data_IF_788078713026
#
_entry.id   IF_788078713026
#
_cell.length_a   1.000
_cell.length_b   1.000
_cell.length_c   1.000
_cell.angle_alpha   90.00
_cell.angle_beta   90.00
_cell.angle_gamma   90.00
#
_symmetry.space_group_name_H-M   'P 1'
#
loop_
_entity.id
_entity.type
_entity.pdbx_description
1 polymer ?
#
# COMPACT_ATOMS: atom_id res chain seq x y z
N UNK A 1 -37.51 -19.44 -2.24
CA UNK A 1 -36.14 -18.98 -1.47
C UNK A 1 -35.49 -20.11 -1.25
N UNK A 2 -34.42 -20.43 -1.65
CA UNK A 2 -33.62 -21.18 -1.26
C UNK A 2 -32.20 -20.59 -0.16
N UNK A 3 -32.36 -20.76 1.11
CA UNK A 3 -31.01 -20.24 1.64
C UNK A 3 -29.78 -21.14 1.47
N UNK A 4 -28.75 -21.20 0.46
CA UNK A 4 -27.23 -21.70 0.32
C UNK A 4 -27.06 -20.61 1.33
N UNK A 5 -26.44 -21.40 2.61
CA UNK A 5 -25.64 -20.92 3.30
C UNK A 5 -24.43 -22.10 3.02
N UNK A 6 -23.30 -20.92 1.93
CA UNK A 6 -21.75 -21.74 2.00
C UNK A 6 -21.07 -21.14 3.13
N UNK A 7 -20.81 -22.26 4.24
CA UNK A 7 -20.05 -21.80 5.21
C UNK A 7 -18.64 -22.50 4.47
N UNK A 8 -17.92 -21.17 3.95
CA UNK A 8 -16.39 -21.24 3.53
C UNK A 8 -15.94 -21.28 5.06
N UNK A 9 -15.80 -22.31 5.41
CA UNK A 9 -14.55 -22.81 6.65
C UNK A 9 -13.07 -23.01 6.00
N UNK A 10 -12.21 -21.72 6.37
CA UNK A 10 -11.55 -21.20 6.36
C UNK A 10 -10.55 -21.73 7.70
N UNK A 11 -9.74 -22.78 8.12
CA UNK A 11 -9.30 -22.90 8.98
C UNK A 11 -7.78 -22.70 9.12
N UNK A 12 -7.28 -21.17 9.33
CA UNK A 12 -6.30 -20.61 9.59
C UNK A 12 -6.16 -19.11 9.80
N UNK A 13 -6.59 -18.18 10.94
CA UNK A 13 -6.27 -17.11 11.05
C UNK A 13 -7.77 -16.60 10.91
N UNK A 14 -7.95 -15.37 12.18
CA UNK A 14 -9.47 -14.77 12.80
C UNK A 14 -9.31 -14.27 11.32
N UNK A 15 -10.77 -14.80 10.50
CA UNK A 15 -11.75 -13.90 8.97
C UNK A 15 -11.89 -12.73 9.84
N UNK A 16 -11.27 -11.69 9.86
CA UNK A 16 -11.51 -10.04 10.31
C UNK A 16 -13.05 -9.86 9.17
N UNK A 17 -13.52 -10.76 8.47
CA UNK A 17 -14.66 -10.24 7.72
C UNK A 17 -15.95 -10.38 8.30
N UNK A 18 -17.48 -9.80 8.13
CA UNK A 18 -18.15 -10.04 8.52
C UNK A 18 -18.75 -11.41 7.93
N UNK A 19 -19.63 -12.20 8.35
CA UNK A 19 -20.34 -13.16 7.88
C UNK A 19 -21.20 -12.96 7.41
N UNK A 20 -21.27 -13.45 5.85
CA UNK A 20 -22.46 -13.21 4.93
C UNK A 20 -23.56 -13.51 5.05
N UNK A 21 -24.57 -12.45 5.27
CA UNK A 21 -26.15 -12.32 5.38
C UNK A 21 -27.14 -12.15 4.71
N UNK A 22 -27.19 -12.60 3.32
CA UNK A 22 -27.91 -12.52 2.46
C UNK A 22 -29.58 -12.49 2.68
N UNK A 23 -30.05 -11.59 3.59
CA UNK A 23 -31.40 -12.17 4.33
C UNK A 23 -32.01 -11.04 3.78
N UNK A 24 -31.85 -10.03 3.02
CA UNK A 24 -32.50 -9.36 2.41
C UNK A 24 -31.78 -8.99 1.05
N UNK A 25 -33.09 -8.63 0.27
CA UNK A 25 -32.48 -7.90 -1.10
C UNK A 25 -31.20 -6.53 -1.12
N UNK A 26 -30.94 -5.91 -0.21
CA UNK A 26 -30.11 -5.07 0.17
C UNK A 26 -29.02 -6.01 0.24
N UNK A 27 -29.15 -6.83 0.92
CA UNK A 27 -27.81 -7.38 1.93
C UNK A 27 -27.08 -8.13 0.41
N UNK A 28 -28.21 -8.95 0.10
CA UNK A 28 -27.70 -9.43 -1.84
C UNK A 28 -27.44 -8.45 -2.56
N UNK A 29 -27.43 -7.43 -2.98
CA UNK A 29 -26.99 -6.16 -3.33
C UNK A 29 -25.88 -5.56 -3.21
N UNK A 30 -25.70 -5.58 -1.86
CA UNK A 30 -24.55 -4.89 -1.07
C UNK A 30 -23.31 -5.79 -1.18
N UNK A 31 -23.46 -7.14 -0.86
CA UNK A 31 -22.40 -8.42 -1.05
C UNK A 31 -22.32 -8.53 -2.59
N UNK A 32 -22.90 -8.36 -3.36
CA UNK A 32 -23.13 -8.21 -4.63
C UNK A 32 -21.95 -7.10 -5.32
N UNK A 33 -22.26 -5.61 -4.67
CA UNK A 33 -21.50 -4.81 -4.99
C UNK A 33 -20.41 -4.95 -4.45
N UNK A 34 -19.70 -5.24 -3.27
CA UNK A 34 -18.22 -5.61 -2.93
C UNK A 34 -17.57 -6.70 -3.67
N UNK A 35 -18.29 -8.05 -4.16
CA UNK A 35 -17.31 -8.70 -4.95
C UNK A 35 -17.19 -8.43 -6.37
N UNK A 36 -18.55 -6.98 -6.90
CA UNK A 36 -17.64 -6.45 -7.96
C UNK A 36 -16.33 -5.70 -7.99
N UNK A 37 -16.60 -4.73 -6.61
CA UNK A 37 -15.40 -3.94 -6.56
C UNK A 37 -14.08 -4.89 -6.71
N UNK A 38 -13.96 -5.80 -6.15
CA UNK A 38 -12.93 -6.35 -5.50
C UNK A 38 -12.70 -7.20 -7.12
N UNK A 39 -13.26 -7.70 -7.84
CA UNK A 39 -13.04 -7.80 -9.01
C UNK A 39 -13.10 -7.76 -10.33
N UNK A 40 -14.17 -7.08 -11.13
CA UNK A 40 -14.63 -6.28 -11.92
C UNK A 40 -13.82 -4.73 -11.68
N UNK A 41 -14.04 -4.45 -10.46
CA UNK A 41 -13.37 -2.61 -10.22
C UNK A 41 -12.19 -2.37 -10.19
N UNK A 42 -11.39 -3.58 -10.61
CA UNK A 42 -9.68 -3.69 -10.17
C UNK A 42 -9.56 -3.22 -9.02
N UNK A 43 -9.75 -3.16 -7.96
CA UNK A 43 -9.05 -3.39 -6.52
C UNK A 43 -8.06 -4.58 -6.87
N UNK A 44 -8.34 -5.58 -6.74
CA UNK A 44 -7.37 -6.94 -6.91
C UNK A 44 -5.99 -6.50 -7.69
N UNK A 45 -6.54 -5.89 -8.66
CA UNK A 45 -5.57 -5.30 -9.61
C UNK A 45 -4.40 -4.10 -9.21
N UNK A 46 -5.36 -3.01 -8.84
CA UNK A 46 -4.65 -2.18 -7.76
C UNK A 46 -3.36 -2.86 -6.82
N UNK A 47 -4.10 -3.65 -6.03
CA UNK A 47 -3.84 -4.13 -4.84
C UNK A 47 -2.04 -5.01 -4.89
N UNK A 48 -2.05 -5.21 -6.46
CA UNK A 48 -0.49 -5.80 -7.23
C UNK A 48 -0.03 -4.95 -7.82
N UNK A 49 -0.62 -3.81 -8.38
CA UNK A 49 0.17 -2.98 -8.67
C UNK A 49 0.97 -2.10 -8.12
N UNK A 50 0.49 -1.68 -6.77
CA UNK A 50 0.88 -0.97 -5.48
C UNK A 50 1.70 -1.56 -4.28
N UNK A 51 1.61 -3.05 -4.87
CA UNK A 51 2.61 -3.90 -4.47
C UNK A 51 2.14 -4.53 -2.61
N UNK A 52 0.82 -4.31 -2.98
CA UNK A 52 0.13 -4.98 -1.37
C UNK A 52 0.38 -6.40 -1.37
N UNK A 53 -0.02 -7.04 -2.22
CA UNK A 53 -0.70 -8.26 -2.88
C UNK A 53 0.56 -8.89 -3.79
N UNK A 54 0.95 -10.00 -3.81
CA UNK A 54 1.72 -10.79 -5.15
C UNK A 54 0.62 -11.52 -6.16
N UNK A 55 0.21 -11.01 -7.34
CA UNK A 55 -0.45 -11.70 -8.32
C UNK A 55 -0.53 -12.61 -8.38
N UNK A 56 -1.54 -13.64 -8.30
CA UNK A 56 -1.87 -14.74 -8.94
C UNK A 56 -2.19 -15.76 -10.50
N UNK A 57 -2.83 -13.71 -11.20
CA UNK A 57 -3.23 -14.20 -12.49
C UNK A 57 -2.13 -15.03 -13.49
N UNK A 58 -0.86 -14.51 -13.26
CA UNK A 58 0.27 -14.97 -14.18
C UNK A 58 0.40 -16.24 -13.74
N UNK A 59 0.26 -16.75 -12.73
CA UNK A 59 0.67 -18.33 -12.19
C UNK A 59 -0.58 -19.23 -13.05
N UNK A 60 -1.43 -18.78 -12.86
CA UNK A 60 -3.04 -19.17 -13.11
C UNK A 60 -3.12 -19.73 -14.63
N UNK A 61 -2.25 -18.34 -15.08
CA UNK A 61 -2.63 -18.21 -16.36
C UNK A 61 -1.38 -18.87 -17.03
N UNK A 62 0.30 -19.44 -16.72
CA UNK A 62 0.82 -20.12 -17.02
C UNK A 62 0.18 -21.65 -16.99
N UNK A 63 0.06 -21.89 -15.61
CA UNK A 63 -0.56 -23.30 -15.66
C UNK A 63 -1.77 -24.08 -16.20
N UNK A 64 -2.52 -22.95 -16.72
CA UNK A 64 -3.67 -23.29 -17.68
C UNK A 64 -3.46 -23.70 -19.16
N UNK A 65 -2.25 -22.91 -19.72
CA UNK A 65 -1.54 -23.58 -20.38
C UNK A 65 -1.10 -24.59 -20.80
N UNK A 66 -0.03 -24.86 -19.75
CA UNK A 66 1.00 -26.26 -19.68
C UNK A 66 -0.22 -27.62 -19.42
N UNK A 67 -1.46 -27.40 -18.25
CA UNK A 67 -2.48 -28.33 -18.32
C UNK A 67 -3.41 -28.41 -19.68
N UNK A 68 -3.39 -27.97 -20.60
CA UNK A 68 -4.20 -27.56 -22.34
C UNK A 68 -3.72 -28.64 -22.51
N UNK A 69 -2.17 -28.87 -22.70
CA UNK A 69 -1.51 -29.31 -23.49
C UNK A 69 -0.87 -30.84 -22.77
N UNK A 70 -0.93 -31.15 -21.60
CA UNK A 70 -0.36 -32.07 -20.93
C UNK A 70 -1.20 -33.90 -21.05
N UNK A 71 -0.62 -34.48 -20.80
CA UNK A 71 -1.39 -35.98 -20.79
C UNK A 71 -2.33 -35.69 -19.39
N UNK A 72 -2.56 -36.61 -19.01
CA UNK A 72 -3.81 -36.90 -17.65
C UNK A 72 -3.07 -36.93 -16.21
N UNK A 73 -1.53 -37.88 -16.56
CA UNK A 73 -0.66 -37.86 -15.27
C UNK A 73 -0.01 -36.61 -15.10
N UNK A 74 0.53 -35.69 -16.19
CA UNK A 74 0.86 -34.34 -16.10
C UNK A 74 0.00 -33.67 -15.80
N UNK A 75 -1.32 -33.40 -16.29
CA UNK A 75 -2.26 -32.58 -15.70
C UNK A 75 -2.49 -32.36 -14.13
N UNK A 76 -2.44 -34.10 -13.07
CA UNK A 76 -2.60 -33.74 -12.17
C UNK A 76 -1.54 -32.99 -11.68
N UNK A 77 -0.46 -33.78 -11.98
CA UNK A 77 0.91 -32.97 -11.25
C UNK A 77 1.09 -31.16 -10.99
N UNK A 78 0.55 -30.83 -12.38
CA UNK A 78 0.95 -29.28 -12.69
C UNK A 78 -0.56 -28.82 -12.24
N UNK A 79 -1.60 -29.60 -11.56
CA UNK A 79 -2.73 -28.76 -10.91
C UNK A 79 -2.04 -28.97 -9.38
N UNK A 80 -1.80 -29.76 -9.07
CA UNK A 80 -1.11 -29.49 -7.67
C UNK A 80 -0.20 -28.68 -7.43
N UNK A 81 0.66 -28.55 -8.24
CA UNK A 81 1.78 -27.41 -8.42
C UNK A 81 1.29 -26.49 -8.69
N UNK A 82 0.34 -26.04 -9.18
CA UNK A 82 -0.20 -24.49 -9.26
C UNK A 82 -1.25 -24.30 -7.82
N UNK A 83 -1.65 -25.16 -7.78
CA UNK A 83 -2.08 -25.55 -6.03
C UNK A 83 -1.20 -24.60 -5.12
N UNK A 84 -0.45 -25.34 -5.20
CA UNK A 84 0.53 -25.46 -3.83
C UNK A 84 1.35 -23.84 -3.95
N UNK A 85 1.27 -23.57 -5.19
CA UNK A 85 1.60 -22.14 -5.72
C UNK A 85 0.86 -21.10 -5.02
N UNK A 86 -0.35 -21.09 -5.32
CA UNK A 86 -1.57 -20.50 -5.11
C UNK A 86 -1.55 -20.69 -3.27
N UNK A 87 -1.81 -21.28 -2.60
CA UNK A 87 -1.47 -21.46 -1.18
C UNK A 87 -0.65 -20.82 -0.96
N UNK A 88 0.95 -20.62 -1.66
CA UNK A 88 2.07 -20.20 -0.90
C UNK A 88 2.03 -18.73 -0.81
N UNK A 89 1.39 -18.28 -2.22
CA UNK A 89 1.39 -16.59 -2.57
C UNK A 89 -0.17 -16.20 -1.57
N UNK A 90 -1.15 -16.93 -1.33
CA UNK A 90 -1.72 -16.58 -0.21
C UNK A 90 -1.56 -16.53 1.14
N UNK A 91 -0.41 -17.20 1.25
CA UNK A 91 0.02 -17.23 2.88
C UNK A 91 1.01 -15.90 2.71
N UNK A 92 1.22 -15.70 2.14
CA UNK A 92 2.75 -14.43 1.60
C UNK A 92 1.63 -13.21 2.08
N UNK A 93 0.38 -13.01 1.02
CA UNK A 93 -0.51 -12.05 0.99
C UNK A 93 -1.31 -11.93 2.15
N UNK A 94 -1.42 -12.80 3.33
CA UNK A 94 -2.61 -12.88 4.35
C UNK A 94 -2.79 -12.16 5.26
N UNK A 95 -1.19 -11.46 5.89
CA UNK A 95 -0.76 -10.86 6.35
C UNK A 95 -0.98 -9.28 6.14
N UNK A 96 -0.34 -9.06 4.40
CA UNK A 96 -0.81 -7.60 4.16
C UNK A 96 -2.18 -7.04 4.04
N UNK A 97 -2.79 -8.28 3.10
CA UNK A 97 -4.48 -8.14 3.07
C UNK A 97 -5.26 -7.61 4.32
N UNK A 98 -4.71 -8.55 5.29
CA UNK A 98 -5.30 -8.18 6.84
C UNK A 98 -5.20 -6.90 7.44
N UNK A 99 -3.87 -6.25 7.45
CA UNK A 99 -3.46 -4.76 7.44
C UNK A 99 -4.61 -3.80 6.33
N UNK A 100 -4.51 -4.19 5.38
CA UNK A 100 -5.32 -3.60 4.28
C UNK A 100 -6.83 -2.99 4.45
N UNK A 101 -7.27 -4.77 4.74
CA UNK A 101 -9.04 -4.98 5.50
C UNK A 101 -9.53 -3.83 6.49
N UNK A 102 -8.31 -4.11 7.46
CA UNK A 102 -8.08 -3.50 8.92
C UNK A 102 -8.66 -1.77 8.30
N UNK A 103 -7.75 -1.19 7.64
CA UNK A 103 -7.41 0.28 7.08
C UNK A 103 -8.95 0.95 6.40
N UNK A 104 -9.54 0.00 5.27
CA UNK A 104 -10.72 0.12 4.78
C UNK A 104 -11.82 -0.04 5.83
N UNK A 105 -11.60 -0.77 6.77
CA UNK A 105 -12.88 -0.67 7.77
C UNK A 105 -13.33 0.42 7.83
N UNK A 106 -12.08 0.52 8.99
CA UNK A 106 -11.64 1.76 9.69
C UNK A 106 -12.41 3.13 8.80
N UNK A 107 -11.68 2.79 7.36
CA UNK A 107 -11.84 4.32 6.58
C UNK A 107 -13.73 4.30 6.62
N UNK A 108 -14.40 3.08 6.33
CA UNK A 108 -15.80 2.97 6.03
C UNK A 108 -16.41 3.24 7.52
N UNK A 109 -16.14 2.60 8.29
CA UNK A 109 -16.99 3.00 9.34
C UNK A 109 -17.16 4.13 10.53
N UNK A 110 -15.38 4.60 10.02
CA UNK A 110 -15.03 6.33 10.70
C UNK A 110 -16.15 7.46 10.91
N UNK A 111 -17.02 7.56 10.22
CA UNK A 111 -18.13 8.75 9.99
C UNK A 111 -17.24 9.90 10.39
N UNK A 112 -17.72 10.96 10.76
CA UNK A 112 -16.93 12.61 10.89
C UNK A 112 -16.07 12.47 11.68
N UNK A 113 -16.78 11.58 13.58
CA UNK A 113 -15.59 11.53 14.14
C UNK A 113 -13.89 11.02 14.15
N UNK A 114 -14.03 9.77 13.09
CA UNK A 114 -12.56 9.82 12.63
C UNK A 114 -12.15 9.96 11.40
N UNK A 115 -12.53 11.32 11.15
CA UNK A 115 -12.09 11.91 9.82
C UNK A 115 -10.68 12.35 9.94
N UNK A 116 -10.87 13.06 10.64
CA UNK A 116 -9.03 13.94 10.85
C UNK A 116 -8.15 12.60 11.14
N UNK A 117 -8.47 11.80 11.62
CA UNK A 117 -7.67 10.46 11.58
C UNK A 117 -7.26 10.17 10.46
N UNK A 118 -7.82 9.25 10.05
CA UNK A 118 -7.79 8.91 8.32
C UNK A 118 -7.25 10.26 7.29
N UNK A 119 -7.92 11.35 7.43
CA UNK A 119 -6.81 11.93 6.67
C UNK A 119 -5.72 11.93 7.13
N UNK A 120 -5.42 12.22 8.46
CA UNK A 120 -3.85 11.98 8.98
C UNK A 120 -3.29 11.08 8.62
N UNK A 121 -3.33 9.94 8.53
CA UNK A 121 -3.05 8.52 7.97
C UNK A 121 -2.39 8.77 6.75
N UNK A 122 -3.64 9.20 5.85
CA UNK A 122 -3.27 9.67 4.21
C UNK A 122 -2.39 10.28 3.55
N UNK A 123 -2.75 11.60 4.52
CA UNK A 123 -1.66 12.40 4.18
C UNK A 123 -0.09 12.33 5.03
N UNK A 124 0.55 11.51 6.14
CA UNK A 124 1.26 10.99 6.22
C UNK A 124 1.95 9.83 5.52
N UNK A 125 0.79 8.82 5.08
CA UNK A 125 1.67 7.79 3.90
C UNK A 125 1.88 8.70 2.76
N UNK A 126 1.37 9.95 2.06
CA UNK A 126 1.88 10.76 0.73
C UNK A 126 3.17 11.20 1.41
N UNK A 127 3.21 11.85 2.84
CA UNK A 127 4.38 12.35 2.69
C UNK A 127 5.27 11.36 3.04
N UNK A 128 5.21 10.53 3.51
CA UNK A 128 6.38 9.37 3.55
C UNK A 128 6.71 8.68 2.64
N UNK A 129 6.12 8.73 1.35
CA UNK A 129 6.07 7.57 0.21
C UNK A 129 6.88 8.64 -0.94
N UNK A 130 6.55 10.34 -0.90
CA UNK A 130 6.38 11.29 -1.95
C UNK A 130 7.22 12.20 -1.26
N UNK A 131 7.39 12.92 -0.43
CA UNK A 131 7.42 13.81 -0.04
C UNK A 131 8.80 14.31 0.69
N UNK A 132 9.13 13.04 1.64
CA UNK A 132 10.48 13.10 1.99
C UNK A 132 11.22 12.81 1.76
N UNK A 133 11.19 11.66 0.53
CA UNK A 133 12.02 11.12 -0.64
C UNK A 133 13.04 11.97 -1.46
N UNK A 134 11.72 12.65 -1.92
CA UNK A 134 12.01 14.20 -2.91
C UNK A 134 12.76 15.16 -2.76
N UNK A 135 12.51 15.25 -0.76
CA UNK A 135 13.44 16.78 -0.22
C UNK A 135 14.60 16.18 0.31
N UNK A 136 14.68 14.55 0.27
CA UNK A 136 16.02 14.05 0.59
C UNK A 136 16.58 13.79 -0.65
N UNK A 137 16.30 13.83 -1.78
CA UNK A 137 17.44 13.97 -2.88
C UNK A 137 17.42 15.07 -2.92
N UNK A 138 16.76 15.95 -3.39
CA UNK A 138 17.11 17.59 -3.30
C UNK A 138 17.98 18.18 -2.13
N UNK A 139 18.30 17.33 -1.03
CA UNK A 139 19.32 18.08 -0.20
C UNK A 139 20.46 17.27 -0.40
N UNK A 140 20.55 15.97 -0.45
CA UNK A 140 21.68 15.02 -0.74
C UNK A 140 22.10 14.40 -1.61
N UNK A 141 21.06 15.12 -3.18
CA UNK A 141 21.32 14.01 -4.18
C UNK A 141 21.73 12.76 -4.29
N UNK A 142 22.83 12.02 -4.84
CA UNK A 142 22.82 10.72 -4.88
C UNK A 142 23.30 10.31 -3.21
N UNK A 143 23.55 10.92 -2.22
CA UNK A 143 24.26 10.38 -1.13
C UNK A 143 22.95 9.71 -0.43
N UNK A 144 22.71 8.88 -0.70
CA UNK A 144 22.26 7.44 0.17
C UNK A 144 22.51 7.20 1.04
N UNK A 145 23.80 7.74 2.16
CA UNK A 145 23.96 7.69 3.48
C UNK A 145 23.21 8.70 4.15
N UNK A 146 22.87 9.51 4.00
CA UNK A 146 21.88 10.69 4.48
C UNK A 146 20.65 10.71 4.59
N UNK A 147 20.01 10.85 5.22
CA UNK A 147 18.40 10.50 5.74
C UNK A 147 18.06 11.98 6.53
N UNK A 148 16.52 12.41 6.23
CA UNK A 148 15.89 13.37 6.99
C UNK A 148 15.23 12.62 8.36
N UNK A 149 16.07 13.58 9.21
CA UNK A 149 15.47 13.26 10.68
C UNK A 149 13.79 13.45 11.17
N UNK A 150 13.21 12.08 10.82
CA UNK A 150 12.11 12.32 11.00
C UNK A 150 11.52 12.64 12.18
N UNK A 151 12.20 12.34 13.40
CA UNK A 151 11.37 12.80 14.63
C UNK A 151 11.42 14.17 14.91
N UNK A 152 13.00 14.80 13.84
CA UNK A 152 12.89 16.65 14.19
C UNK A 152 11.87 17.31 13.09
N UNK A 153 11.44 16.32 11.77
CA UNK A 153 10.43 16.97 11.40
C UNK A 153 9.12 16.59 11.73
N UNK A 154 8.93 15.47 12.36
CA UNK A 154 7.25 15.89 13.10
C UNK A 154 7.62 16.49 14.63
N UNK A 155 8.51 16.87 15.29
CA UNK A 155 8.30 17.69 16.09
C UNK A 155 8.28 19.45 15.59
N UNK A 156 8.47 19.94 14.50
CA UNK A 156 8.56 20.87 13.95
C UNK A 156 7.26 21.30 13.36
N UNK A 157 6.35 20.01 12.61
CA UNK A 157 5.11 19.98 12.34
C UNK A 157 4.61 20.02 13.56
N UNK A 158 3.91 19.43 14.64
CA UNK A 158 3.49 19.04 15.20
C UNK A 158 3.57 20.48 16.10
N UNK A 159 4.73 21.24 16.38
CA UNK A 159 4.96 22.64 17.39
C UNK A 159 4.23 23.42 16.26
N UNK A 160 4.22 23.19 15.28
CA UNK A 160 3.33 24.64 14.22
C UNK A 160 1.58 23.98 13.88
N UNK A 161 1.35 22.91 13.61
CA UNK A 161 0.02 22.54 13.82
C UNK A 161 -0.77 22.79 15.22
N UNK A 162 -0.02 22.82 16.43
CA UNK A 162 -0.55 22.79 17.60
C UNK A 162 -0.48 24.01 18.49
N UNK A 163 0.02 24.93 17.43
CA UNK A 163 0.68 27.03 17.70
C UNK A 163 1.27 26.76 18.88
N UNK A 164 2.42 25.68 19.22
CA UNK A 164 3.21 25.81 20.30
C UNK A 164 4.63 26.38 19.62
N UNK A 165 5.08 26.96 20.94
CA UNK A 165 6.75 27.59 19.91
C UNK A 165 7.61 26.61 19.15
N UNK A 166 8.04 27.20 18.06
CA UNK A 166 9.55 26.06 17.29
C UNK A 166 10.51 26.74 17.71
N UNK A 167 11.16 25.96 17.87
CA UNK A 167 12.88 26.01 18.26
C UNK A 167 13.51 26.71 16.56
N UNK A 168 12.84 26.89 15.42
CA UNK A 168 12.86 27.47 14.89
C UNK A 168 11.93 28.57 13.82
N UNK A 169 12.06 30.15 13.75
CA UNK A 169 11.11 30.54 13.56
C UNK A 169 9.94 29.99 12.00
N UNK A 170 8.94 30.78 11.92
CA UNK A 170 8.23 30.20 10.68
C UNK A 170 8.88 30.50 9.32
N UNK A 171 9.97 31.97 9.66
CA UNK A 171 10.46 32.71 8.45
C UNK A 171 11.81 31.96 8.28
N UNK A 172 12.62 32.02 9.55
CA UNK A 172 13.97 31.13 9.26
C UNK A 172 13.97 29.62 8.78
N UNK A 173 12.61 29.09 8.98
CA UNK A 173 12.92 27.88 8.80
C UNK A 173 12.78 27.53 7.00
N UNK A 174 11.59 28.56 6.60
CA UNK A 174 11.73 28.94 4.91
C UNK A 174 13.39 29.29 4.32
N UNK A 175 13.41 30.06 5.07
CA UNK A 175 15.27 30.96 4.63
C UNK A 175 15.96 30.00 4.84
N UNK A 176 16.15 28.73 5.94
CA UNK A 176 16.92 27.52 5.72
C UNK A 176 16.76 26.71 5.07
N UNK A 177 15.65 26.12 4.74
CA UNK A 177 15.57 24.88 3.75
C UNK A 177 15.82 25.55 2.22
N UNK A 178 15.96 26.92 2.33
CA UNK A 178 16.29 27.34 0.70
C UNK A 178 17.53 27.69 0.72
N UNK A 179 18.17 27.85 1.52
CA UNK A 179 19.39 28.19 1.72
C UNK A 179 20.58 26.39 1.47
N UNK A 180 19.65 25.86 2.23
CA UNK A 180 20.56 24.42 2.10
C UNK A 180 20.30 23.42 0.91
N UNK A 181 18.96 23.87 0.09
CA UNK A 181 19.06 23.42 -1.04
C UNK A 181 19.49 24.27 -2.09
N UNK A 182 19.75 25.21 -2.56
CA UNK A 182 20.62 26.08 -3.28
C UNK A 182 22.06 25.49 -3.15
N UNK A 183 22.70 25.46 -1.81
CA UNK A 183 23.97 25.02 -1.84
C UNK A 183 23.72 23.46 -1.95
N UNK A 184 23.05 22.46 -1.73
CA UNK A 184 22.96 20.95 -2.56
C UNK A 184 23.57 21.33 -3.80
N UNK A 185 22.22 21.65 -4.54
CA UNK A 185 22.19 21.84 -6.12
C UNK A 185 23.58 22.43 -6.73
N UNK A 186 24.11 23.60 -5.64
CA UNK A 186 25.47 24.12 -6.52
C UNK A 186 26.75 22.92 -6.24
N UNK A 187 26.77 22.12 -4.80
CA UNK A 187 27.75 21.30 -4.57
C UNK A 187 27.75 19.94 -5.65
N UNK A 188 26.63 19.80 -5.70
CA UNK A 188 25.81 18.62 -7.43
C UNK A 188 26.75 18.89 -8.80
N UNK A 189 26.48 20.30 -9.14
CA UNK A 189 26.35 20.99 -10.18
C UNK A 189 28.12 20.75 -10.43
N UNK A 190 28.87 21.26 -9.54
CA UNK A 190 30.42 21.30 -9.31
C UNK A 190 30.98 19.92 -9.79
N UNK A 191 30.20 18.94 -9.01
CA UNK A 191 30.67 17.77 -9.51
C UNK A 191 30.61 17.11 -10.44
N UNK A 192 29.75 17.28 -10.91
CA UNK A 192 29.15 17.23 -12.56
C UNK A 192 30.18 17.72 -13.75
N UNK A 193 29.97 18.70 -13.20
CA UNK A 193 31.74 19.57 -13.62
C UNK A 193 32.72 19.16 -13.53
N UNK A 194 33.26 18.64 -12.54
CA UNK A 194 34.64 18.08 -12.44
C UNK A 194 34.48 16.77 -13.25
N UNK A 195 33.59 16.06 -13.28
CA UNK A 195 33.62 14.45 -13.75
C UNK A 195 33.38 14.80 -15.11
N UNK A 196 32.88 15.39 -15.73
CA UNK A 196 32.99 16.02 -17.16
C UNK A 196 34.51 16.43 -17.66
N UNK A 197 35.94 16.81 -16.89
CA UNK A 197 36.67 17.19 -17.05
C UNK A 197 37.54 16.24 -17.25
N UNK A 198 37.54 15.13 -16.65
CA UNK A 198 38.11 13.78 -16.58
C UNK A 198 38.17 12.69 -18.04
#
# INVERSE_FOLDING_TARGET
>A
MAAVSIMLVSCGGGSSAPAASLKSDVDSISYAYGVNLADQGGLMQYLEQSGIIQGASNIEYDYQMRIATADSTQKQALQKEMNAKIDSLNKVNAPKLDEFIKGLKESLKGGEEKSAYIQGLSIGHQISQQMLPQFGTMLFGQDSTKKINNDQMLAGLISTLKNQSTAISKVDANGLIQRKVEQAQAKEQAKQEEELKV
#
